data_IF_002247537097
#
_entry.id   IF_002247537097
#
_cell.length_a   1.000
_cell.length_b   1.000
_cell.length_c   1.000
_cell.angle_alpha   90.00
_cell.angle_beta   90.00
_cell.angle_gamma   90.00
#
_symmetry.space_group_name_H-M   'P 1'
#
loop_
_entity.id
_entity.type
_entity.pdbx_description
1 polymer ?
#
# COMPACT_ATOMS: atom_id res chain seq x y z
N UNK A 1 23.04 7.63 16.70
CA UNK A 1 24.26 8.77 16.05
C UNK A 1 25.51 9.51 16.58
N UNK A 2 25.85 9.95 17.44
CA UNK A 2 26.43 10.33 18.09
C UNK A 2 27.90 8.84 18.27
N UNK A 3 27.77 7.86 18.34
CA UNK A 3 28.34 6.96 18.14
C UNK A 3 29.02 6.81 16.56
N UNK A 4 28.02 6.48 15.72
CA UNK A 4 28.63 6.89 14.11
C UNK A 4 29.46 7.79 13.82
N UNK A 5 29.27 8.94 14.51
CA UNK A 5 29.68 10.38 14.11
C UNK A 5 31.46 10.32 15.14
N UNK A 6 31.21 9.59 15.85
CA UNK A 6 32.88 9.43 17.00
C UNK A 6 33.64 8.36 15.88
N UNK A 7 32.71 7.37 15.22
CA UNK A 7 33.50 6.32 14.29
C UNK A 7 34.09 6.22 13.02
N UNK A 8 33.36 7.92 12.63
CA UNK A 8 33.52 8.14 11.77
C UNK A 8 34.88 9.68 11.72
N UNK A 9 34.66 10.15 12.96
CA UNK A 9 36.14 10.85 13.46
C UNK A 9 36.93 9.96 13.29
N UNK A 10 37.05 9.26 13.77
CA UNK A 10 38.30 8.42 13.90
C UNK A 10 39.04 7.84 12.34
N UNK A 11 38.29 8.38 11.22
CA UNK A 11 38.75 7.66 10.13
C UNK A 11 39.16 9.27 9.24
N UNK A 12 40.08 10.14 9.76
CA UNK A 12 40.36 11.15 9.61
C UNK A 12 41.71 11.20 8.32
N UNK A 13 42.14 9.86 7.90
CA UNK A 13 43.14 9.28 6.87
C UNK A 13 42.47 9.52 5.63
N UNK A 14 40.93 9.65 5.44
CA UNK A 14 40.24 9.17 4.41
C UNK A 14 39.66 10.95 4.05
N UNK A 15 40.13 11.10 2.34
CA UNK A 15 39.68 12.12 2.41
C UNK A 15 38.60 12.83 1.96
N UNK A 16 37.50 12.09 2.13
CA UNK A 16 36.06 12.49 1.92
C UNK A 16 35.71 12.72 3.24
N UNK A 17 36.42 12.06 4.33
CA UNK A 17 35.71 12.14 5.68
C UNK A 17 36.19 13.34 5.92
N UNK A 18 37.60 13.46 5.74
CA UNK A 18 38.21 15.04 6.27
C UNK A 18 37.84 16.15 5.98
N UNK A 19 37.01 16.26 4.74
CA UNK A 19 36.31 17.41 3.93
C UNK A 19 35.19 17.31 4.88
N UNK A 20 34.41 16.28 5.77
CA UNK A 20 33.77 16.31 6.28
C UNK A 20 33.61 16.60 7.71
N UNK A 21 35.09 17.10 8.40
CA UNK A 21 35.41 16.96 9.70
C UNK A 21 34.64 18.03 10.41
N UNK A 22 34.77 18.86 9.89
CA UNK A 22 33.92 20.44 10.70
C UNK A 22 32.94 20.27 11.09
N UNK A 23 32.23 19.61 10.16
CA UNK A 23 30.58 19.28 10.53
C UNK A 23 30.31 18.56 11.56
N UNK A 24 31.28 17.06 11.58
CA UNK A 24 31.36 16.41 12.16
C UNK A 24 31.39 16.61 13.78
N UNK A 25 32.47 17.61 14.41
CA UNK A 25 32.55 18.33 15.05
C UNK A 25 31.78 19.19 15.80
N UNK A 26 30.99 19.77 14.75
CA UNK A 26 30.14 20.65 15.09
C UNK A 26 28.59 20.13 15.96
N UNK A 27 28.09 19.15 15.20
CA UNK A 27 26.89 18.24 15.24
C UNK A 27 26.92 17.00 16.46
N UNK A 28 28.99 16.97 17.36
CA UNK A 28 29.11 16.18 18.36
C UNK A 28 28.78 17.16 19.61
N UNK A 29 28.70 18.76 19.55
CA UNK A 29 28.86 19.67 20.50
C UNK A 29 27.34 19.68 20.99
N UNK A 30 26.94 19.59 22.69
CA UNK A 30 25.74 19.41 22.97
C UNK A 30 24.70 20.65 22.68
N UNK A 31 25.93 21.78 22.41
CA UNK A 31 24.55 23.05 22.17
C UNK A 31 24.00 23.21 20.81
N UNK A 32 24.54 22.01 20.05
CA UNK A 32 24.07 21.94 18.10
C UNK A 32 22.55 21.56 18.57
N UNK A 33 22.78 20.33 19.39
CA UNK A 33 21.48 19.68 20.04
C UNK A 33 20.68 20.32 20.79
N UNK A 34 20.33 21.60 21.45
CA UNK A 34 19.62 22.08 22.51
C UNK A 34 18.60 23.14 21.24
N UNK A 35 19.29 23.55 20.03
CA UNK A 35 18.25 24.02 18.59
C UNK A 35 18.11 23.49 17.61
N UNK A 36 18.82 22.07 17.47
CA UNK A 36 18.16 21.06 16.50
C UNK A 36 16.84 21.03 16.03
N UNK A 37 16.58 21.78 15.00
CA UNK A 37 15.34 21.27 14.22
C UNK A 37 15.42 19.92 13.53
N UNK A 38 14.24 19.15 13.07
CA UNK A 38 13.97 18.33 12.41
C UNK A 38 14.89 17.99 10.69
N UNK A 39 14.44 19.22 10.42
CA UNK A 39 15.06 19.44 9.05
C UNK A 39 16.49 19.42 9.24
N UNK A 40 17.35 20.16 9.83
CA UNK A 40 18.65 19.99 10.33
C UNK A 40 19.35 18.98 10.46
N UNK A 41 18.76 17.92 11.16
CA UNK A 41 19.13 16.47 11.43
C UNK A 41 19.00 15.88 10.55
N UNK A 42 17.74 15.52 9.47
CA UNK A 42 17.47 15.24 8.00
C UNK A 42 18.72 16.11 6.74
N UNK A 43 19.54 17.23 7.09
CA UNK A 43 20.54 17.66 6.12
C UNK A 43 21.59 16.53 6.57
N UNK A 44 21.92 16.43 7.73
CA UNK A 44 23.09 15.78 8.36
C UNK A 44 22.76 14.49 8.10
N UNK A 45 21.96 13.47 7.99
CA UNK A 45 22.08 12.22 7.69
C UNK A 45 21.92 12.47 6.23
N UNK A 46 21.71 13.17 4.96
CA UNK A 46 21.80 12.84 4.27
C UNK A 46 23.56 12.82 3.77
N UNK A 47 23.98 14.39 4.82
CA UNK A 47 25.60 14.63 4.15
C UNK A 47 26.33 13.54 4.48
N UNK A 48 26.13 12.58 6.01
CA UNK A 48 26.84 11.95 6.35
C UNK A 48 26.62 10.43 5.66
N UNK A 49 25.26 10.19 5.14
CA UNK A 49 25.09 8.66 4.61
C UNK A 49 26.20 8.00 3.82
N UNK A 50 27.00 9.09 2.87
CA UNK A 50 28.01 8.50 1.65
C UNK A 50 28.87 8.14 3.01
N UNK A 51 29.19 8.71 4.09
CA UNK A 51 30.58 8.68 4.92
C UNK A 51 30.57 6.93 5.56
N UNK A 52 29.22 6.90 5.71
CA UNK A 52 28.98 5.30 6.71
C UNK A 52 29.62 4.23 6.10
N UNK A 53 30.03 4.06 4.83
CA UNK A 53 30.56 2.96 4.23
C UNK A 53 31.86 2.56 5.12
N UNK A 54 32.69 3.84 5.17
CA UNK A 54 34.11 3.91 5.68
C UNK A 54 34.02 3.67 7.19
N UNK A 55 33.14 3.67 8.05
CA UNK A 55 33.67 2.85 9.28
C UNK A 55 33.52 1.16 9.35
N UNK A 56 34.62 0.83 9.42
CA UNK A 56 35.31 -0.36 10.18
C UNK A 56 33.60 -1.25 10.49
N UNK A 57 33.08 -2.68 10.15
CA UNK A 57 32.21 -3.21 10.78
C UNK A 57 33.32 -4.23 11.74
N UNK A 58 33.38 -3.67 12.55
CA UNK A 58 33.57 -4.88 13.69
C UNK A 58 33.12 -6.01 13.68
N UNK A 59 33.69 -7.08 13.55
CA UNK A 59 33.48 -8.67 13.86
C UNK A 59 32.37 -8.93 14.97
N UNK A 60 31.28 -9.02 14.51
CA UNK A 60 30.22 -9.86 15.43
C UNK A 60 30.46 -10.59 16.07
N UNK A 61 30.87 -11.00 17.50
CA UNK A 61 31.52 -12.07 18.43
C UNK A 61 30.09 -12.82 18.48
N UNK A 62 30.35 -14.16 17.35
CA UNK A 62 29.47 -15.16 17.42
C UNK A 62 29.56 -16.14 18.95
N UNK A 63 28.81 -15.39 19.89
CA UNK A 63 28.55 -16.36 21.16
C UNK A 63 27.83 -17.74 20.46
N UNK A 64 28.60 -19.05 20.61
CA UNK A 64 28.40 -19.91 21.14
C UNK A 64 27.46 -20.48 22.20
N UNK A 65 26.29 -20.69 22.41
CA UNK A 65 25.30 -21.20 24.06
C UNK A 65 24.57 -22.45 23.40
N UNK A 66 25.72 -23.06 24.12
CA UNK A 66 25.09 -24.51 24.10
C UNK A 66 24.66 -25.19 25.28
N UNK A 67 22.98 -25.22 24.80
CA UNK A 67 21.96 -25.81 24.94
C UNK A 67 21.71 -27.11 24.64
N UNK A 68 21.91 -27.84 25.81
CA UNK A 68 21.13 -29.41 25.58
C UNK A 68 19.78 -28.82 25.57
N UNK A 69 18.90 -28.35 24.61
CA UNK A 69 17.38 -28.35 25.18
C UNK A 69 16.24 -29.47 24.00
N UNK A 70 15.83 -30.46 24.97
CA UNK A 70 14.91 -31.40 24.38
C UNK A 70 13.58 -30.48 23.57
N UNK A 71 12.75 -31.01 22.61
CA UNK A 71 12.27 -30.83 21.34
C UNK A 71 10.43 -29.92 22.44
N UNK A 72 10.82 -28.77 22.30
CA UNK A 72 9.26 -28.71 22.80
C UNK A 72 8.74 -27.42 22.03
N UNK A 73 7.32 -27.43 21.60
CA UNK A 73 6.87 -26.89 20.05
C UNK A 73 7.67 -25.19 19.94
N UNK A 74 7.57 -25.50 18.36
CA UNK A 74 8.22 -23.85 17.95
C UNK A 74 6.90 -23.13 18.45
N UNK A 75 7.01 -22.19 18.85
CA UNK A 75 6.94 -20.73 18.98
C UNK A 75 7.10 -19.89 18.03
N UNK A 76 6.52 -19.28 17.06
CA UNK A 76 7.04 -18.72 15.91
C UNK A 76 7.18 -16.92 16.88
N UNK A 77 8.62 -16.75 17.02
CA UNK A 77 8.99 -15.16 17.23
C UNK A 77 9.24 -14.55 16.39
N UNK A 78 8.16 -13.37 15.94
CA UNK A 78 7.84 -12.44 14.72
C UNK A 78 9.07 -11.47 15.09
N UNK A 79 10.17 -11.79 14.17
CA UNK A 79 11.26 -10.87 14.17
C UNK A 79 10.84 -9.66 13.19
N UNK A 80 10.79 -8.03 13.76
CA UNK A 80 10.02 -7.06 13.07
C UNK A 80 11.54 -6.98 12.25
N UNK A 81 11.20 -6.99 10.65
CA UNK A 81 11.72 -6.65 9.90
C UNK A 81 11.12 -5.71 9.40
N UNK A 82 11.89 -4.94 9.89
CA UNK A 82 11.95 -2.88 8.77
C UNK A 82 12.04 -2.70 7.45
N UNK A 83 11.10 -3.82 6.57
CA UNK A 83 10.78 -3.17 5.21
C UNK A 83 9.17 -2.21 5.71
N UNK A 84 9.82 -0.78 5.32
CA UNK A 84 8.92 -0.13 5.57
C UNK A 84 7.31 -0.33 4.65
N UNK A 85 6.38 -0.32 5.75
CA UNK A 85 4.95 -1.19 5.23
C UNK A 85 4.15 0.40 4.80
N UNK A 86 4.65 0.54 2.83
CA UNK A 86 3.58 1.68 2.35
C UNK A 86 2.56 1.16 1.73
N UNK A 87 1.65 1.95 2.56
CA UNK A 87 0.21 1.61 2.56
C UNK A 87 0.05 1.54 0.94
N UNK A 88 0.82 2.64 -0.09
CA UNK A 88 0.17 2.75 -1.78
C UNK A 88 1.15 1.53 -2.34
N UNK A 89 1.97 0.76 -1.99
CA UNK A 89 2.74 -0.32 -2.44
C UNK A 89 1.40 -1.17 -2.35
N UNK A 90 1.15 -1.56 -0.98
CA UNK A 90 0.05 -2.53 -0.64
C UNK A 90 -1.37 -2.56 -1.03
N UNK A 91 -1.59 -1.02 -1.20
CA UNK A 91 -3.21 -0.77 -2.02
C UNK A 91 -2.76 -1.15 -3.96
N UNK A 92 -1.56 -0.92 -3.95
CA UNK A 92 -1.35 -0.98 -5.55
C UNK A 92 -1.36 -2.89 -6.00
N UNK A 93 -0.53 -3.35 -4.61
CA UNK A 93 -0.67 -4.56 -5.05
C UNK A 93 -1.86 -5.89 -4.96
N UNK A 94 -3.07 -5.16 -4.43
CA UNK A 94 -4.20 -5.76 -3.91
C UNK A 94 -4.90 -5.76 -4.89
N UNK A 95 -4.97 -4.11 -5.76
CA UNK A 95 -5.93 -3.87 -6.35
C UNK A 95 -5.22 -4.30 -7.74
N UNK A 96 -4.13 -4.91 -7.58
CA UNK A 96 -3.65 -5.53 -9.43
C UNK A 96 -4.01 -7.13 -9.11
N UNK A 97 -4.07 -7.86 -7.92
CA UNK A 97 -4.42 -9.11 -7.56
C UNK A 97 -5.94 -9.35 -7.91
N UNK A 98 -6.75 -8.32 -7.09
CA UNK A 98 -8.24 -8.10 -7.77
C UNK A 98 -8.57 -8.24 -9.44
N UNK A 99 -7.95 -7.45 -10.02
CA UNK A 99 -7.90 -7.14 -11.43
C UNK A 99 -7.21 -8.17 -12.60
N UNK A 100 -6.27 -8.91 -11.71
CA UNK A 100 -5.79 -9.97 -12.87
C UNK A 100 -6.66 -11.74 -12.63
N UNK A 101 -7.97 -11.76 -11.24
CA UNK A 101 -8.49 -12.44 -10.91
C UNK A 101 -10.05 -12.34 -11.72
N UNK A 102 -10.06 -11.11 -12.50
CA UNK A 102 -11.16 -11.02 -12.82
C UNK A 102 -12.10 -12.12 -13.66
N UNK A 103 -11.88 -13.44 -14.08
CA UNK A 103 -12.37 -14.65 -14.50
C UNK A 103 -12.92 -15.22 -13.34
N UNK A 104 -12.95 -14.77 -11.80
CA UNK A 104 -13.04 -15.69 -10.67
C UNK A 104 -14.68 -15.52 -10.61
N UNK A 105 -15.15 -16.51 -10.79
CA UNK A 105 -16.70 -16.60 -10.53
C UNK A 105 -17.24 -15.80 -9.66
N UNK A 106 -17.00 -15.53 -8.70
CA UNK A 106 -17.65 -14.17 -8.22
C UNK A 106 -17.34 -12.70 -8.33
N UNK A 107 -16.24 -12.33 -8.85
CA UNK A 107 -15.76 -11.05 -9.75
C UNK A 107 -16.45 -11.14 -10.90
N UNK A 108 -16.72 -11.77 -11.93
CA UNK A 108 -17.29 -11.98 -13.22
C UNK A 108 -18.86 -11.93 -12.79
N UNK A 109 -19.68 -12.31 -11.71
CA UNK A 109 -20.74 -12.28 -11.59
C UNK A 109 -21.02 -11.08 -11.64
N UNK A 110 -19.98 -10.72 -10.06
CA UNK A 110 -20.39 -8.86 -9.64
C UNK A 110 -20.20 -7.77 -10.91
N UNK A 111 -18.99 -7.85 -11.90
CA UNK A 111 -18.73 -7.71 -13.14
C UNK A 111 -20.19 -7.39 -13.99
N UNK A 112 -21.18 -8.56 -13.88
CA UNK A 112 -22.08 -9.15 -15.18
C UNK A 112 -23.32 -8.46 -14.17
N UNK A 113 -23.08 -7.82 -12.89
CA UNK A 113 -24.76 -7.21 -12.38
C UNK A 113 -25.40 -8.37 -12.18
N UNK A 114 -24.94 -9.70 -12.02
CA UNK A 114 -25.55 -10.58 -10.90
C UNK A 114 -25.52 -10.67 -9.80
N UNK A 115 -26.69 -11.24 -8.82
CA UNK A 115 -26.34 -11.48 -7.01
C UNK A 115 -25.61 -12.52 -6.98
N UNK A 116 -25.23 -12.22 -6.19
CA UNK A 116 -23.93 -13.54 -5.33
C UNK A 116 -24.82 -13.97 -4.60
N UNK A 117 -24.81 -15.43 -4.70
CA UNK A 117 -25.28 -16.25 -3.40
C UNK A 117 -24.41 -16.26 -2.60
N UNK A 118 -24.70 -16.91 -1.51
CA UNK A 118 -23.73 -17.15 -0.53
C UNK A 118 -22.55 -17.59 -0.62
N UNK A 119 -22.52 -19.00 -0.94
CA UNK A 119 -21.58 -19.55 -1.83
C UNK A 119 -20.33 -18.59 -2.01
N UNK A 120 -21.04 -17.88 -3.76
CA UNK A 120 -20.08 -16.75 -4.04
C UNK A 120 -19.16 -15.62 -3.38
N UNK A 121 -20.38 -15.09 -2.42
CA UNK A 121 -19.62 -14.49 -1.02
C UNK A 121 -18.18 -14.61 -0.44
N UNK A 122 -18.79 -16.11 0.06
CA UNK A 122 -17.65 -16.66 1.13
C UNK A 122 -16.37 -16.69 -0.41
N UNK A 123 -16.17 -17.48 -1.75
CA UNK A 123 -15.56 -17.84 -2.54
C UNK A 123 -14.87 -16.42 -2.68
N UNK A 124 -15.22 -15.11 -2.44
CA UNK A 124 -14.90 -13.57 -2.74
C UNK A 124 -13.62 -13.84 -1.70
N UNK A 125 -14.78 -13.40 -0.37
CA UNK A 125 -13.99 -13.08 0.68
C UNK A 125 -12.59 -14.11 0.58
N UNK A 126 -12.55 -15.86 0.87
CA UNK A 126 -11.41 -16.34 0.72
C UNK A 126 -10.45 -15.70 -0.25
N UNK A 127 -10.68 -15.72 -1.81
CA UNK A 127 -9.96 -15.57 -2.46
C UNK A 127 -9.48 -14.32 -2.42
N UNK A 128 -9.76 -13.29 -1.82
CA UNK A 128 -9.52 -11.96 -1.36
C UNK A 128 -8.47 -11.95 0.26
N UNK A 129 -8.62 -12.40 0.69
CA UNK A 129 -8.24 -12.66 2.49
C UNK A 129 -7.48 -13.69 2.26
N UNK A 130 -7.08 -14.84 1.87
CA UNK A 130 -6.11 -15.89 1.57
C UNK A 130 -5.28 -15.54 1.10
N UNK A 131 -5.61 -14.38 -0.17
CA UNK A 131 -4.18 -14.18 -0.98
C UNK A 131 -2.95 -13.71 -0.14
N UNK A 132 -1.80 -14.27 -0.26
CA UNK A 132 -0.10 -14.01 0.23
C UNK A 132 -0.27 -12.48 0.53
N UNK A 133 -0.71 -11.58 -0.79
CA UNK A 133 -0.27 -9.97 -0.83
C UNK A 133 -1.08 -9.31 0.05
N UNK A 134 -1.96 -10.16 0.19
CA UNK A 134 -3.54 -9.15 1.67
C UNK A 134 -3.10 -9.29 2.71
N UNK A 135 -2.14 -10.12 3.27
CA UNK A 135 -1.44 -11.01 4.45
C UNK A 135 -2.57 -11.29 5.17
N UNK A 136 -3.63 -10.26 5.82
CA UNK A 136 -4.75 -10.61 6.53
C UNK A 136 -5.81 -9.71 6.55
N UNK A 137 -7.12 -9.96 6.80
CA UNK A 137 -8.16 -9.34 7.40
C UNK A 137 -8.17 -8.27 7.83
N UNK A 138 -7.21 -7.93 8.70
CA UNK A 138 -6.81 -7.08 9.51
C UNK A 138 -5.74 -5.98 9.02
N UNK A 139 -5.62 -6.52 8.18
CA UNK A 139 -4.06 -5.48 7.09
C UNK A 139 -5.09 -4.76 6.46
N UNK A 140 -6.03 -5.93 6.06
CA UNK A 140 -6.98 -5.51 4.70
C UNK A 140 -7.59 -4.38 5.23
N UNK A 141 -7.93 -4.11 6.37
CA UNK A 141 -8.91 -2.94 7.36
C UNK A 141 -8.53 -1.99 7.73
N UNK A 142 -7.05 -2.17 7.83
CA UNK A 142 -5.91 -1.37 8.46
C UNK A 142 -5.96 0.08 7.67
N UNK A 143 -5.96 -0.82 5.81
CA UNK A 143 -5.61 0.47 5.07
C UNK A 143 -6.68 1.17 4.50
N UNK A 144 -7.57 -0.07 3.89
CA UNK A 144 -8.71 0.27 3.23
C UNK A 144 -10.08 0.73 4.30
N UNK A 145 -10.26 0.56 5.53
CA UNK A 145 -11.15 1.00 6.91
C UNK A 145 -11.94 -0.55 6.56
N UNK A 146 -13.46 -0.37 6.87
CA UNK A 146 -14.91 -0.65 6.86
C UNK A 146 -15.25 -0.45 5.75
N UNK A 147 -14.70 -1.36 4.53
CA UNK A 147 -15.05 -1.63 3.13
C UNK A 147 -15.85 -2.06 2.66
N UNK A 148 -17.30 -2.27 2.16
CA UNK A 148 -18.13 -3.66 1.55
C UNK A 148 -17.43 -4.19 0.54
N UNK A 149 -16.50 -5.02 0.75
CA UNK A 149 -16.29 -6.21 -0.48
C UNK A 149 -16.66 -6.00 -2.15
N UNK A 150 -17.75 -6.18 -1.83
CA UNK A 150 -18.68 -6.36 -3.22
C UNK A 150 -18.67 -4.94 -4.21
N UNK A 151 -18.71 -3.99 -3.12
CA UNK A 151 -18.64 -2.76 -3.85
C UNK A 151 -17.16 -2.25 -4.17
N UNK A 152 -16.12 -2.37 -3.63
CA UNK A 152 -14.80 -2.39 -3.51
C UNK A 152 -14.61 -2.90 -4.78
N UNK A 153 -14.71 -4.41 -5.25
CA UNK A 153 -14.26 -4.99 -6.23
C UNK A 153 -15.18 -4.63 -7.59
N UNK A 154 -16.13 -3.65 -7.54
CA UNK A 154 -17.20 -3.06 -8.85
C UNK A 154 -16.29 -1.65 -8.92
N UNK A 155 -15.92 -1.02 -7.81
CA UNK A 155 -15.14 0.00 -8.29
C UNK A 155 -13.85 -0.14 -8.80
N UNK A 156 -12.99 -1.46 -9.14
CA UNK A 156 -12.00 -1.62 -9.40
C UNK A 156 -11.88 -2.29 -10.48
N UNK A 157 -12.73 -3.11 -10.88
CA UNK A 157 -13.24 -3.64 -12.24
C UNK A 157 -14.46 -3.58 -13.18
N UNK A 158 -15.16 -2.44 -13.15
CA UNK A 158 -16.14 -2.19 -13.71
C UNK A 158 -17.47 -3.01 -13.75
N UNK A 159 -18.31 -2.74 -14.74
CA UNK A 159 -19.62 -3.32 -15.09
C UNK A 159 -19.06 -4.16 -16.60
N UNK A 160 -19.77 -4.69 -16.91
CA UNK A 160 -20.09 -5.47 -18.71
C UNK A 160 -21.27 -4.27 -19.15
N UNK A 161 -20.34 -3.75 -20.53
CA UNK A 161 -21.31 -2.43 -20.65
C UNK A 161 -22.96 -2.93 -20.79
N UNK A 162 -23.17 -4.31 -21.40
CA UNK A 162 -24.51 -5.44 -21.96
C UNK A 162 -25.12 -5.57 -20.60
N UNK A 163 -24.43 -5.89 -19.96
CA UNK A 163 -25.28 -5.66 -18.49
C UNK A 163 -25.90 -4.35 -17.88
N UNK A 164 -25.16 -3.68 -17.98
CA UNK A 164 -25.54 -2.07 -17.57
C UNK A 164 -26.78 -1.53 -18.61
N UNK A 165 -26.59 -1.73 -20.28
CA UNK A 165 -27.38 -1.45 -20.58
C UNK A 165 -29.12 -2.72 -20.63
N UNK A 166 -28.90 -3.72 -20.27
CA UNK A 166 -29.79 -4.71 -19.94
C UNK A 166 -30.36 -4.28 -18.78
N UNK A 167 -30.04 -3.69 -17.77
CA UNK A 167 -30.39 -3.27 -16.60
C UNK A 167 -31.17 -1.47 -17.04
N UNK A 168 -30.25 -0.50 -17.61
CA UNK A 168 -30.85 0.54 -18.17
C UNK A 168 -32.74 0.37 -19.04
N UNK A 169 -32.27 -0.40 -19.85
CA UNK A 169 -33.44 -0.89 -20.71
C UNK A 169 -34.69 -0.53 -19.99
N UNK A 170 -35.17 -0.92 -19.14
CA UNK A 170 -36.28 -0.96 -18.45
C UNK A 170 -36.87 0.22 -18.05
N UNK A 171 -35.88 1.81 -18.16
CA UNK A 171 -36.16 3.10 -17.54
C UNK A 171 -35.77 4.04 -19.06
N UNK A 172 -35.39 3.37 -20.03
CA UNK A 172 -35.47 3.78 -21.20
C UNK A 172 -36.85 3.89 -21.69
N UNK A 173 -37.28 5.24 -21.82
CA UNK A 173 -38.75 5.33 -23.00
C UNK A 173 -38.65 6.18 -24.03
N UNK A 174 -39.85 5.47 -25.33
CA UNK A 174 -39.56 5.71 -26.42
C UNK A 174 -39.42 7.55 -26.93
N UNK A 175 -39.73 8.34 -25.87
CA UNK A 175 -40.18 9.79 -25.98
C UNK A 175 -38.85 9.88 -25.23
N UNK A 176 -37.56 9.64 -24.86
CA UNK A 176 -36.72 10.38 -25.36
C UNK A 176 -36.25 11.45 -26.06
N UNK A 177 -35.67 12.60 -25.53
CA UNK A 177 -34.62 13.44 -26.86
C UNK A 177 -33.28 12.78 -26.82
N UNK A 178 -32.76 13.36 -27.56
CA UNK A 178 -31.44 13.44 -28.07
C UNK A 178 -30.32 13.68 -26.86
N UNK A 179 -30.60 14.35 -25.45
CA UNK A 179 -30.15 14.82 -24.44
C UNK A 179 -29.75 13.97 -23.59
N UNK A 180 -31.35 13.40 -23.40
CA UNK A 180 -31.57 12.18 -22.72
C UNK A 180 -31.11 11.10 -22.79
N UNK A 181 -30.93 10.59 -24.00
CA UNK A 181 -30.27 9.41 -24.83
C UNK A 181 -28.89 9.26 -24.31
N UNK A 182 -28.12 10.52 -24.78
CA UNK A 182 -26.43 11.13 -24.65
C UNK A 182 -26.49 11.20 -22.94
N UNK A 183 -26.94 11.35 -22.09
CA UNK A 183 -26.79 11.26 -21.26
C UNK A 183 -27.05 9.87 -20.00
N UNK A 184 -27.84 9.29 -20.66
CA UNK A 184 -28.02 7.62 -20.14
C UNK A 184 -26.43 6.87 -21.17
N UNK A 185 -26.28 6.95 -21.87
CA UNK A 185 -25.28 7.17 -22.74
C UNK A 185 -23.82 7.16 -22.05
N UNK A 186 -23.21 8.20 -21.20
CA UNK A 186 -22.52 8.59 -20.38
C UNK A 186 -22.80 7.85 -19.11
N UNK A 187 -23.90 7.73 -18.28
CA UNK A 187 -24.17 7.20 -17.66
C UNK A 187 -23.82 5.25 -17.65
N UNK A 188 -23.84 4.98 -18.64
CA UNK A 188 -23.60 3.65 -19.06
C UNK A 188 -22.04 3.87 -18.91
N UNK A 189 -21.11 4.66 -19.36
CA UNK A 189 -19.66 4.54 -19.85
C UNK A 189 -19.31 4.73 -19.04
N UNK A 190 -19.53 5.63 -18.14
CA UNK A 190 -19.23 6.01 -16.41
C UNK A 190 -19.09 4.36 -14.93
N UNK A 191 -20.41 3.95 -15.55
CA UNK A 191 -20.48 2.53 -14.68
C UNK A 191 -19.63 1.80 -15.05
N UNK A 192 -19.70 1.22 -16.48
CA UNK A 192 -18.92 0.41 -17.46
C UNK A 192 -17.20 0.87 -16.65
N UNK A 193 -16.86 1.68 -16.67
CA UNK A 193 -15.40 2.21 -16.45
C UNK A 193 -15.27 1.75 -14.82
N UNK A 194 -16.23 2.29 -14.02
CA UNK A 194 -16.01 3.00 -12.58
C UNK A 194 -16.85 1.96 -11.85
N UNK A 195 -17.72 0.92 -11.96
CA UNK A 195 -18.24 -0.35 -11.55
C UNK A 195 -19.27 0.27 -10.20
N UNK A 196 -19.46 1.82 -9.83
CA UNK A 196 -20.44 2.21 -9.12
C UNK A 196 -20.35 3.44 -9.11
N UNK A 197 -21.38 4.21 -9.10
CA UNK A 197 -21.90 5.44 -8.77
C UNK A 197 -22.18 6.19 -6.89
N UNK A 198 -21.65 6.89 -6.45
CA UNK A 198 -21.81 7.52 -5.18
C UNK A 198 -23.13 8.30 -4.93
N UNK A 199 -22.79 9.40 -6.49
CA UNK A 199 -23.69 10.33 -6.15
C UNK A 199 -24.31 10.45 -7.56
N UNK A 200 -25.49 10.61 -8.57
CA UNK A 200 -25.71 10.93 -9.29
C UNK A 200 -25.62 12.33 -9.56
N UNK A 201 -25.91 13.30 -8.85
CA UNK A 201 -26.16 14.70 -8.61
C UNK A 201 -25.11 15.59 -8.60
N UNK A 202 -23.91 15.11 -8.17
CA UNK A 202 -22.49 15.34 -8.18
C UNK A 202 -21.98 15.19 -9.64
N UNK A 203 -22.07 14.06 -10.66
CA UNK A 203 -21.75 14.33 -11.89
C UNK A 203 -22.17 15.35 -12.98
N UNK A 204 -23.67 15.23 -12.02
CA UNK A 204 -24.54 16.57 -13.27
C UNK A 204 -23.67 17.71 -13.07
N UNK A 205 -23.09 18.41 -11.66
CA UNK A 205 -22.32 19.49 -12.06
C UNK A 205 -21.29 19.47 -12.46
N UNK A 206 -20.47 18.43 -13.00
CA UNK A 206 -19.08 18.95 -13.41
C UNK A 206 -19.09 18.47 -14.53
N UNK A 207 -20.08 18.23 -15.09
CA UNK A 207 -20.56 18.77 -17.19
C UNK A 207 -21.04 19.65 -17.44
#
# INVERSE_FOLDING_TARGET
>A
MRDLLQRLEQKRTVPIVKAKLPLIEEVQTETWWTDAAPFMIENIRLQLRDLIKFIDREEQTIVYTDFTDELEDLEEVNVPTRHGFSSHQYRKKVEAYIRDNQNHVAIAKLKRNEPLIYGDAIALEKMVYSADIVESREQFQKVYGNVNLKRFVRELVGLDRNAVKKAFKKYLKPQFDSNQIRFVEMIIDYLTQNGTMDNLLTYIKTV
#
